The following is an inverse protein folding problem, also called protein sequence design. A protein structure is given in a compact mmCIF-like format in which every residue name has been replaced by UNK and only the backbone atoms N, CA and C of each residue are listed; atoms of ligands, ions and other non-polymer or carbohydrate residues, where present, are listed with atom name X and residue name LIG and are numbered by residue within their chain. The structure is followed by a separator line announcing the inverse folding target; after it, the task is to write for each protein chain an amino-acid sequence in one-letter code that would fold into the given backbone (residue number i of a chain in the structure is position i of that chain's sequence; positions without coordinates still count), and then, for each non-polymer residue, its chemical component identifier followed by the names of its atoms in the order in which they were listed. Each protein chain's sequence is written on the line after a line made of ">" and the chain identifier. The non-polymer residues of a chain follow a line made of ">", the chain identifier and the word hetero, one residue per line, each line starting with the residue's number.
data_IF_178914014534
#
_entry.id   IF_178914014534
#
_cell.length_a   1.000
_cell.length_b   1.000
_cell.length_c   1.000
_cell.angle_alpha   90.00
_cell.angle_beta   90.00
_cell.angle_gamma   90.00
#
_symmetry.space_group_name_H-M   'P 1'
#
loop_
_entity.id
_entity.type
_entity.pdbx_description
1 polymer ?
#
# COMPACT_ATOMS: atom_id res chain seq x y z
N UNK A 1 7.61 10.30 8.57
CA UNK A 1 8.05 9.41 7.17
C UNK A 1 9.36 9.39 7.28
N UNK A 2 10.01 8.21 6.87
CA UNK A 2 11.87 7.85 6.89
C UNK A 2 12.67 8.44 5.52
N UNK A 3 11.27 9.06 5.03
CA UNK A 3 12.54 9.85 3.78
C UNK A 3 12.96 11.00 4.02
N UNK A 4 13.91 11.02 4.41
CA UNK A 4 15.10 11.93 4.78
C UNK A 4 16.26 12.09 3.79
N UNK A 5 16.12 12.26 2.38
CA UNK A 5 16.97 12.72 1.60
C UNK A 5 17.78 12.05 0.58
N UNK A 6 17.52 10.55 0.37
CA UNK A 6 17.46 9.72 -0.88
C UNK A 6 16.61 8.63 -1.69
N UNK A 7 16.57 7.87 -2.03
CA UNK A 7 16.43 6.82 -2.51
C UNK A 7 15.82 5.71 -1.66
N UNK A 8 15.83 5.92 -0.69
CA UNK A 8 15.13 5.33 0.45
C UNK A 8 13.81 5.63 1.23
N UNK A 9 13.05 4.63 1.08
CA UNK A 9 11.58 5.36 1.29
C UNK A 9 10.82 4.41 2.47
N UNK A 10 9.58 4.13 2.72
CA UNK A 10 9.29 3.47 4.10
C UNK A 10 9.04 1.79 3.23
N UNK A 11 9.26 1.72 1.81
CA UNK A 11 9.43 0.65 1.19
C UNK A 11 10.87 -0.48 1.26
N UNK A 12 11.71 0.08 1.35
CA UNK A 12 12.90 -0.49 1.71
C UNK A 12 13.48 -0.79 2.81
N UNK A 13 12.79 0.21 4.30
CA UNK A 13 12.85 -0.30 5.40
C UNK A 13 11.93 -1.43 5.59
N UNK A 14 11.19 -1.56 4.99
CA UNK A 14 9.94 -2.76 5.46
C UNK A 14 10.14 -3.80 5.17
N UNK A 15 10.95 -3.65 3.54
CA UNK A 15 11.33 -4.71 3.40
C UNK A 15 12.78 -5.24 4.19
N UNK A 16 13.94 -4.21 4.25
CA UNK A 16 14.85 -4.49 5.15
C UNK A 16 14.68 -5.53 7.00
N UNK A 17 13.62 -4.95 7.49
CA UNK A 17 13.18 -5.07 8.50
C UNK A 17 12.10 -6.25 8.57
N UNK A 18 12.07 -7.00 7.66
CA UNK A 18 11.31 -8.04 7.10
C UNK A 18 12.46 -9.09 6.96
N UNK A 19 13.43 -9.02 5.95
CA UNK A 19 14.85 -9.59 6.07
C UNK A 19 15.52 -9.83 7.50
N UNK A 20 15.74 -8.74 7.95
CA UNK A 20 16.65 -8.58 9.42
C UNK A 20 15.52 -10.26 10.23
N UNK A 21 14.57 -9.89 10.55
CA UNK A 21 13.64 -10.81 11.34
C UNK A 21 13.80 -11.88 10.48
N UNK A 22 14.20 -12.35 9.34
CA UNK A 22 14.38 -14.15 8.89
C UNK A 22 15.91 -14.54 9.37
N UNK A 23 16.25 -13.68 9.03
CA UNK A 23 17.96 -13.96 9.87
C UNK A 23 17.82 -14.06 11.27
N UNK A 24 17.05 -13.37 11.72
CA UNK A 24 16.87 -13.85 13.68
C UNK A 24 16.50 -14.93 13.71
N UNK A 25 15.12 -15.20 12.89
CA UNK A 25 14.54 -16.46 13.02
C UNK A 25 15.63 -17.91 12.45
N UNK A 26 16.35 -17.74 11.59
CA UNK A 26 16.82 -18.45 11.20
C UNK A 26 18.46 -19.04 12.05
N UNK A 27 19.17 -17.63 12.53
CA UNK A 27 20.16 -17.60 13.64
C UNK A 27 19.20 -18.83 14.98
N UNK A 28 18.13 -18.03 15.41
CA UNK A 28 17.22 -19.23 16.16
C UNK A 28 17.36 -20.62 16.34
N UNK A 29 17.32 -21.02 15.21
CA UNK A 29 17.27 -22.31 14.67
C UNK A 29 16.15 -23.09 13.63
N UNK A 30 15.69 -22.14 13.28
CA UNK A 30 14.65 -22.00 12.23
C UNK A 30 15.39 -22.87 10.69
N UNK A 31 14.96 -23.79 10.53
CA UNK A 31 15.24 -24.11 9.11
C UNK A 31 15.16 -23.02 7.62
N UNK A 32 15.87 -22.59 6.74
CA UNK A 32 15.68 -21.45 5.80
C UNK A 32 14.89 -21.87 4.60
N UNK A 33 14.12 -23.11 4.53
CA UNK A 33 13.45 -23.98 3.48
C UNK A 33 11.69 -23.61 4.14
N UNK A 34 12.04 -23.48 5.66
CA UNK A 34 10.54 -23.15 6.15
C UNK A 34 9.66 -21.97 6.01
N UNK A 35 10.20 -20.94 5.15
CA UNK A 35 10.39 -19.61 4.77
C UNK A 35 10.04 -19.04 3.00
N UNK A 36 8.63 -19.55 3.46
CA UNK A 36 7.92 -19.00 1.72
C UNK A 36 8.43 -17.70 1.08
N UNK A 37 8.28 -16.94 1.52
CA UNK A 37 8.27 -15.61 1.06
C UNK A 37 8.39 -14.16 2.03
N UNK A 38 8.76 -13.14 1.81
CA UNK A 38 9.12 -12.43 2.82
C UNK A 38 8.53 -10.59 1.52
N UNK A 39 7.55 -10.15 2.52
CA UNK A 39 6.80 -9.32 1.93
C UNK A 39 7.00 -7.74 2.92
N UNK A 40 7.54 -6.17 2.07
CA UNK A 40 7.58 -5.20 2.10
C UNK A 40 6.57 -4.65 2.10
N UNK A 41 5.42 -4.18 3.04
CA UNK A 41 4.40 -3.40 2.41
C UNK A 41 4.51 -1.85 3.10
N UNK A 42 5.34 -0.97 2.76
CA UNK A 42 5.52 0.16 3.39
C UNK A 42 4.61 0.56 4.36
N UNK A 43 3.98 1.56 4.48
CA UNK A 43 2.68 2.79 5.12
C UNK A 43 1.30 2.12 4.09
N UNK A 44 1.11 1.07 3.43
CA UNK A 44 0.32 0.60 2.69
C UNK A 44 -1.11 0.16 3.13
N UNK A 45 -0.84 -0.59 5.14
CA UNK A 45 -1.69 -1.08 5.28
C UNK A 45 -1.60 -0.80 6.74
N UNK A 46 -1.85 0.70 7.68
CA UNK A 46 -2.27 0.73 8.03
C UNK A 46 -3.40 0.52 9.68
N UNK A 47 -2.45 0.01 10.79
CA UNK A 47 -3.52 -1.10 11.86
C UNK A 47 -4.67 0.09 12.41
N UNK A 48 -3.86 0.92 13.08
CA UNK A 48 -4.63 2.24 12.95
C UNK A 48 -4.82 3.42 12.41
N UNK A 49 -5.92 3.68 11.62
CA UNK A 49 -6.22 4.61 10.43
C UNK A 49 -6.34 6.02 10.81
N UNK A 50 -6.74 6.28 11.98
CA UNK A 50 -6.51 7.50 12.23
C UNK A 50 -5.33 8.19 12.71
N UNK A 51 -4.66 7.64 13.11
CA UNK A 51 -3.07 7.76 13.64
C UNK A 51 -2.26 7.20 12.70
N UNK A 52 -1.54 7.68 11.37
CA UNK A 52 -0.76 7.32 10.71
C UNK A 52 0.53 6.91 11.19
N UNK A 53 1.10 8.01 12.16
CA UNK A 53 1.92 7.73 12.86
C UNK A 53 2.21 7.21 14.32
N UNK A 54 1.14 6.39 14.54
CA UNK A 54 0.83 5.62 15.17
C UNK A 54 1.60 4.25 15.63
N UNK A 55 2.54 3.89 16.86
CA UNK A 55 3.62 3.01 16.68
C UNK A 55 3.41 2.07 16.69
N UNK A 56 1.70 1.17 16.78
CA UNK A 56 1.11 -0.08 16.33
C UNK A 56 1.15 0.21 14.54
N UNK A 57 1.66 0.72 13.96
CA UNK A 57 1.55 1.02 12.80
C UNK A 57 3.07 0.22 11.75
N UNK A 58 4.30 0.20 13.06
CA UNK A 58 5.65 -0.54 12.88
C UNK A 58 5.75 -1.85 13.12
N UNK A 59 4.95 -2.71 12.76
CA UNK A 59 5.00 -4.18 13.06
C UNK A 59 5.83 -4.67 12.27
N UNK A 60 5.95 -6.18 12.55
CA UNK A 60 6.51 -7.56 11.98
C UNK A 60 5.43 -8.53 12.04
N UNK A 61 4.79 -9.18 10.83
CA UNK A 61 3.71 -10.09 11.53
C UNK A 61 4.66 -11.37 10.94
N UNK A 62 4.30 -12.16 11.64
CA UNK A 62 4.91 -13.86 10.98
C UNK A 62 3.49 -14.54 10.86
N UNK A 63 3.69 -14.96 9.59
CA UNK A 63 2.43 -15.75 9.33
C UNK A 63 2.63 -17.05 9.11
N UNK A 64 2.04 -18.26 9.82
CA UNK A 64 2.63 -19.89 10.02
C UNK A 64 1.19 -20.06 8.97
N UNK A 65 1.52 -20.65 7.83
CA UNK A 65 0.76 -21.46 6.28
C UNK A 65 0.34 -22.65 6.81
N UNK A 66 -0.89 -23.15 6.26
CA UNK A 66 -1.19 -24.47 6.01
C UNK A 66 -0.85 -25.05 4.46
N UNK A 67 -1.42 -26.23 4.37
CA UNK A 67 -1.05 -27.12 3.16
C UNK A 67 -1.54 -26.39 1.99
N UNK A 68 -2.93 -26.14 2.32
CA UNK A 68 -3.70 -25.44 1.34
C UNK A 68 -3.18 -23.77 1.03
N UNK A 69 -2.97 -23.10 1.81
CA UNK A 69 -2.68 -21.64 1.61
C UNK A 69 -1.23 -21.76 0.94
N UNK A 70 0.00 -22.39 1.29
CA UNK A 70 0.96 -22.61 0.74
C UNK A 70 0.93 -23.57 -0.67
N UNK A 71 0.67 -24.29 -1.01
CA UNK A 71 -0.13 -24.33 -2.55
C UNK A 71 -0.81 -23.53 -3.40
N UNK A 72 -1.65 -22.52 -2.97
CA UNK A 72 -2.30 -21.32 -3.07
C UNK A 72 -1.22 -20.31 -3.92
N UNK A 73 -0.29 -20.28 -2.75
CA UNK A 73 1.30 -19.25 -3.41
C UNK A 73 1.97 -19.62 -4.16
N UNK A 74 2.29 -21.13 -4.15
CA UNK A 74 3.04 -21.98 -5.21
C UNK A 74 2.49 -21.93 -6.47
N UNK A 75 1.13 -22.05 -7.08
CA UNK A 75 0.37 -21.81 -7.56
C UNK A 75 0.53 -20.65 -8.72
N UNK A 76 0.76 -19.70 -7.74
CA UNK A 76 0.63 -18.26 -8.34
C UNK A 76 1.89 -18.21 -8.95
N UNK A 77 2.94 -19.12 -8.54
CA UNK A 77 4.56 -19.59 -9.05
C UNK A 77 4.36 -20.10 -10.37
N UNK A 78 3.32 -20.76 -10.77
CA UNK A 78 3.54 -22.08 -11.44
C UNK A 78 3.28 -21.30 -12.73
N UNK A 79 3.75 -21.17 -13.70
CA UNK A 79 4.15 -20.77 -15.13
C UNK A 79 4.96 -19.35 -15.28
N UNK A 80 6.09 -18.47 -13.92
CA UNK A 80 6.96 -17.88 -14.02
C UNK A 80 7.87 -18.40 -14.77
N UNK A 81 7.86 -17.42 -16.29
CA UNK A 81 9.16 -17.90 -17.20
C UNK A 81 10.22 -16.43 -16.61
N UNK A 82 11.81 -17.31 -16.53
CA UNK A 82 12.62 -16.39 -16.51
C UNK A 82 12.81 -15.03 -17.35
N UNK A 83 12.78 -13.91 -16.37
CA UNK A 83 12.68 -13.31 -17.85
C UNK A 83 14.04 -13.02 -18.54
N UNK A 84 15.27 -14.17 -18.57
CA UNK A 84 15.74 -14.81 -19.41
C UNK A 84 15.58 -14.87 -20.60
N UNK A 85 13.82 -15.56 -20.17
CA UNK A 85 12.96 -16.14 -21.73
C UNK A 85 12.38 -15.67 -22.32
N UNK A 86 12.06 -14.82 -22.25
CA UNK A 86 11.04 -13.51 -22.09
C UNK A 86 10.93 -13.30 -24.00
N UNK A 87 12.49 -13.59 -24.08
CA UNK A 87 12.53 -13.65 -26.37
C UNK A 87 11.42 -14.95 -26.71
N UNK A 88 11.35 -15.85 -25.61
CA UNK A 88 10.66 -17.00 -26.24
C UNK A 88 9.00 -17.02 -25.79
N UNK A 89 8.29 -16.34 -25.38
CA UNK A 89 7.59 -15.76 -24.87
C UNK A 89 6.40 -15.54 -26.43
N UNK A 90 7.41 -15.28 -27.48
CA UNK A 90 6.92 -14.39 -28.25
C UNK A 90 6.53 -15.48 -29.95
N UNK A 91 6.64 -16.41 -29.43
CA UNK A 91 6.42 -17.87 -30.43
C UNK A 91 5.37 -18.91 -29.13
N UNK A 92 4.78 -18.53 -28.34
CA UNK A 92 3.46 -19.26 -27.90
C UNK A 92 2.85 -19.41 -28.88
N UNK A 93 1.72 -20.80 -29.40
CA UNK A 93 0.70 -20.31 -29.85
C UNK A 93 -0.60 -19.95 -29.26
N UNK A 94 -1.18 -18.57 -29.35
CA UNK A 94 -2.68 -18.56 -28.67
C UNK A 94 -3.51 -19.42 -28.30
N UNK A 95 -3.68 -19.03 -27.16
CA UNK A 95 -4.61 -20.12 -26.53
C UNK A 95 -5.86 -20.35 -27.67
N UNK A 96 -6.34 -21.45 -27.71
CA UNK A 96 -7.69 -21.70 -28.39
C UNK A 96 -8.96 -21.03 -27.98
N UNK A 97 -9.44 -20.37 -29.02
CA UNK A 97 -10.70 -19.78 -28.35
C UNK A 97 -11.70 -20.84 -28.73
N UNK A 98 -12.11 -21.42 -27.98
CA UNK A 98 -13.66 -21.58 -27.68
C UNK A 98 -13.98 -20.79 -27.78
N UNK A 99 -14.89 -20.14 -28.98
CA UNK A 99 -15.93 -18.98 -28.61
C UNK A 99 -17.29 -19.82 -28.17
N UNK A 100 -17.90 -19.08 -27.28
CA UNK A 100 -18.96 -19.10 -26.91
C UNK A 100 -20.09 -18.19 -27.76
N UNK A 101 -20.93 -18.05 -28.77
CA UNK A 101 -21.48 -17.01 -29.44
C UNK A 101 -22.65 -16.31 -28.21
N UNK A 102 -22.96 -15.10 -28.70
CA UNK A 102 -23.09 -13.77 -27.83
C UNK A 102 -24.04 -13.80 -27.13
N UNK A 103 -24.46 -13.40 -25.63
CA UNK A 103 -25.28 -13.14 -25.05
C UNK A 103 -25.57 -11.40 -25.16
N UNK A 104 -25.98 -10.42 -25.86
CA UNK A 104 -26.69 -9.37 -25.67
C UNK A 104 -27.07 -8.53 -24.15
N UNK A 105 -25.91 -7.78 -23.95
CA UNK A 105 -26.50 -6.47 -22.93
C UNK A 105 -25.19 -5.61 -22.70
N UNK A 106 -25.00 -4.91 -23.01
CA UNK A 106 -23.97 -4.04 -22.08
C UNK A 106 -24.68 -2.93 -20.94
N UNK A 107 -24.65 -3.11 -20.46
CA UNK A 107 -24.79 -2.00 -19.28
C UNK A 107 -23.88 -0.71 -19.02
N UNK A 108 -24.17 0.38 -19.80
CA UNK A 108 -23.17 1.07 -19.68
C UNK A 108 -22.60 2.03 -18.44
N UNK A 109 -21.07 2.27 -18.13
CA UNK A 109 -20.53 2.97 -17.53
C UNK A 109 -21.79 4.67 -17.12
N UNK A 110 -21.54 4.89 -15.47
CA UNK A 110 -22.58 5.98 -15.08
C UNK A 110 -21.33 7.25 -16.34
N UNK A 111 -21.96 8.45 -16.18
CA UNK A 111 -21.35 9.23 -16.81
C UNK A 111 -21.75 10.02 -15.84
N UNK A 112 -20.75 10.55 -15.14
CA UNK A 112 -20.31 11.67 -14.10
C UNK A 112 -20.67 12.80 -14.29
N UNK A 113 -21.34 14.00 -14.28
CA UNK A 113 -21.77 15.04 -14.64
C UNK A 113 -20.51 15.95 -14.37
N UNK A 114 -19.73 16.81 -14.59
CA UNK A 114 -19.20 17.48 -13.79
C UNK A 114 -19.72 18.33 -12.61
N UNK A 115 -19.82 17.79 -11.38
CA UNK A 115 -20.40 19.00 -10.21
C UNK A 115 -19.39 20.28 -10.02
N UNK A 116 -20.41 21.66 -10.30
CA UNK A 116 -19.80 22.75 -10.07
C UNK A 116 -19.36 23.21 -8.58
N UNK A 117 -18.16 23.63 -9.15
CA UNK A 117 -17.24 23.82 -7.89
C UNK A 117 -17.82 25.02 -7.04
N UNK A 118 -17.96 25.17 -5.97
CA UNK A 118 -18.43 26.46 -5.08
C UNK A 118 -17.29 27.28 -5.12
N UNK A 119 -17.36 28.71 -5.72
CA UNK A 119 -16.82 29.76 -5.57
C UNK A 119 -16.25 30.26 -4.26
N UNK A 120 -15.12 30.08 -3.96
CA UNK A 120 -14.33 30.68 -2.59
C UNK A 120 -14.97 32.24 -2.30
N UNK A 121 -15.55 32.38 -1.49
CA UNK A 121 -16.04 33.72 -0.99
C UNK A 121 -15.16 34.71 -0.37
N UNK A 122 -14.38 35.37 -0.83
CA UNK A 122 -13.35 36.56 -0.66
C UNK A 122 -13.52 37.01 0.92
N UNK A 123 -12.95 37.37 1.98
CA UNK A 123 -13.07 37.99 3.51
C UNK A 123 -13.04 39.61 2.85
N UNK A 124 -14.01 39.84 3.16
CA UNK A 124 -14.36 41.38 3.37
C UNK A 124 -13.78 42.40 4.77
N UNK A 125 -12.74 42.81 4.35
CA UNK A 125 -12.34 43.61 5.74
C UNK A 125 -13.26 45.17 5.89
N UNK A 126 -13.96 45.06 7.31
CA UNK A 126 -13.54 46.10 8.43
C UNK A 126 -13.69 46.03 10.08
N UNK A 127 -13.50 46.48 10.51
CA UNK A 127 -13.54 46.15 11.96
C UNK A 127 -14.73 47.44 12.64
N UNK A 128 -14.96 47.27 14.14
CA UNK A 128 -15.41 48.11 14.91
C UNK A 128 -14.34 48.29 16.06
N UNK A 129 -13.83 49.95 16.35
CA UNK A 129 -13.17 50.11 17.32
C UNK A 129 -14.53 49.41 18.60
N UNK A 130 -14.12 49.45 20.09
CA UNK A 130 -14.50 50.14 21.03
C UNK A 130 -13.14 49.97 22.32
N UNK A 131 -12.84 50.94 22.92
CA UNK A 131 -12.51 51.19 23.80
C UNK A 131 -12.36 51.23 24.80
N UNK A 132 -10.96 50.86 26.31
CA UNK A 132 -10.91 51.07 27.40
C UNK A 132 -11.59 50.38 28.03
N UNK A 133 -11.16 49.63 29.27
CA UNK A 133 -10.30 50.18 30.09
C UNK A 133 -9.44 49.10 31.33
N UNK A 134 -7.89 49.10 31.28
CA UNK A 134 -7.14 48.80 31.98
C UNK A 134 -7.58 49.77 33.85
N UNK A 135 -7.16 48.45 34.33
CA UNK A 135 -7.18 48.52 35.76
C UNK A 135 -6.76 46.86 36.42
N UNK A 136 -5.38 47.40 36.91
CA UNK A 136 -5.25 47.36 38.24
C UNK A 136 -3.43 46.84 38.30
N UNK A 137 -2.73 48.05 39.10
CA UNK A 137 -1.44 47.50 39.77
C UNK A 137 -0.60 47.24 39.70
N UNK A 138 0.24 48.50 39.71
CA UNK A 138 1.75 48.25 40.31
C UNK A 138 2.91 49.68 40.58
N UNK A 139 2.73 49.64 41.68
CA UNK A 139 3.15 51.05 42.24
C UNK A 139 2.64 51.83 42.72
#
# INVERSE_FOLDING_TARGET
>A
PYANGGNYSNWELSAERANASRRELVRGGMAENKILRVVGMASSIHLDKNDGLAPVNRRISIIVLNESEMANILHEYEGAVPITDLQQLKQLPAPHTETPAPHTETPAPPEILPEKVPEPAAPDQTPPQNSAAAADTTQ
#
